data_IF_973707863028
#
_entry.id   IF_973707863028
#
_cell.length_a   1.000
_cell.length_b   1.000
_cell.length_c   1.000
_cell.angle_alpha   90.00
_cell.angle_beta   90.00
_cell.angle_gamma   90.00
#
_symmetry.space_group_name_H-M   'P 1'
#
loop_
_entity.id
_entity.type
_entity.pdbx_description
1 polymer ?
#
# COMPACT_ATOMS: atom_id res chain seq x y z
N UNK A 1 -27.51 -29.29 1.17
CA UNK A 1 -28.23 -29.61 2.18
C UNK A 1 -27.69 -30.36 3.41
N UNK A 2 -26.11 -30.39 4.01
CA UNK A 2 -25.30 -31.14 4.16
C UNK A 2 -25.96 -32.09 5.92
N UNK A 3 -25.95 -32.85 5.52
CA UNK A 3 -26.50 -34.44 7.09
C UNK A 3 -25.83 -33.97 8.10
N UNK A 4 -24.67 -33.38 8.48
CA UNK A 4 -23.83 -32.66 9.51
C UNK A 4 -24.83 -32.38 10.66
N UNK A 5 -25.40 -31.51 10.39
CA UNK A 5 -26.13 -30.69 11.11
C UNK A 5 -27.09 -30.94 12.07
N UNK A 6 -27.69 -32.05 11.95
CA UNK A 6 -28.58 -32.64 12.95
C UNK A 6 -27.84 -33.18 13.97
N UNK A 7 -26.38 -33.76 14.32
CA UNK A 7 -26.05 -34.16 15.44
C UNK A 7 -25.23 -33.10 16.05
N UNK A 8 -25.13 -32.13 16.08
CA UNK A 8 -24.61 -31.41 16.96
C UNK A 8 -25.45 -30.27 17.25
N UNK A 9 -26.81 -29.85 17.42
CA UNK A 9 -27.90 -29.42 17.41
C UNK A 9 -28.04 -29.40 19.35
N UNK A 10 -28.15 -31.02 19.72
CA UNK A 10 -28.46 -30.86 21.13
C UNK A 10 -27.27 -30.29 22.24
N UNK A 11 -25.94 -30.63 21.11
CA UNK A 11 -24.37 -30.35 22.29
C UNK A 11 -24.70 -28.63 22.48
N UNK A 12 -24.70 -28.00 21.09
CA UNK A 12 -24.27 -26.51 21.02
C UNK A 12 -25.74 -25.48 20.97
N UNK A 13 -26.65 -26.07 21.22
CA UNK A 13 -28.02 -25.29 21.16
C UNK A 13 -28.19 -24.70 20.08
N UNK A 14 -29.14 -23.71 20.41
CA UNK A 14 -29.90 -23.04 18.74
C UNK A 14 -28.42 -22.25 18.13
N UNK A 15 -27.79 -22.31 16.95
CA UNK A 15 -26.79 -21.85 16.57
C UNK A 15 -27.72 -20.06 15.89
N UNK A 16 -26.79 -19.37 16.55
CA UNK A 16 -27.75 -18.14 16.06
C UNK A 16 -27.13 -17.44 14.72
N UNK A 17 -28.03 -17.20 14.00
CA UNK A 17 -27.81 -17.32 12.59
C UNK A 17 -27.08 -15.59 12.38
N UNK A 18 -26.38 -15.02 13.31
CA UNK A 18 -26.10 -13.84 13.20
C UNK A 18 -24.75 -14.08 13.76
N UNK A 19 -23.62 -14.50 12.81
CA UNK A 19 -21.89 -13.88 12.86
C UNK A 19 -21.23 -15.62 13.21
N UNK A 20 -21.63 -16.52 11.99
CA UNK A 20 -20.94 -17.78 12.38
C UNK A 20 -20.54 -17.61 10.75
N UNK A 21 -19.43 -16.39 10.18
CA UNK A 21 -18.36 -17.15 9.22
C UNK A 21 -17.53 -17.91 9.95
N UNK A 22 -17.80 -19.25 9.89
CA UNK A 22 -16.47 -20.26 10.18
C UNK A 22 -15.36 -20.45 8.81
N UNK A 23 -14.83 -19.36 8.67
CA UNK A 23 -13.62 -19.08 7.76
C UNK A 23 -12.12 -19.73 8.84
N UNK A 24 -13.14 -20.98 8.97
CA UNK A 24 -11.29 -22.03 9.67
C UNK A 24 -10.61 -22.25 8.81
N UNK A 25 -9.41 -21.37 8.46
CA UNK A 25 -8.97 -21.87 7.56
C UNK A 25 -7.64 -22.61 8.56
N UNK A 26 -7.78 -24.01 8.11
CA UNK A 26 -6.99 -24.56 8.93
C UNK A 26 -5.56 -24.16 8.77
N UNK A 27 -4.05 -24.59 9.71
CA UNK A 27 -2.99 -24.32 10.00
C UNK A 27 -2.10 -24.46 8.63
N UNK A 28 -2.75 -25.24 8.30
CA UNK A 28 -1.68 -26.15 6.85
C UNK A 28 -2.02 -24.58 5.66
N UNK A 29 -3.56 -24.07 5.71
CA UNK A 29 -4.03 -23.54 4.42
C UNK A 29 -3.40 -22.21 4.71
N UNK A 30 -3.42 -21.54 5.88
CA UNK A 30 -3.08 -20.37 6.55
C UNK A 30 -1.40 -20.66 6.03
N UNK A 31 -0.69 -20.80 6.50
CA UNK A 31 0.69 -21.35 6.03
C UNK A 31 0.46 -20.96 4.87
N UNK A 32 0.52 -21.74 3.66
CA UNK A 32 0.33 -21.71 2.90
C UNK A 32 -0.16 -20.41 2.01
N UNK A 33 -1.60 -19.64 2.54
CA UNK A 33 -1.71 -18.64 1.87
C UNK A 33 -0.50 -17.53 2.25
N UNK A 34 -0.16 -17.61 3.67
CA UNK A 34 1.04 -16.18 3.83
C UNK A 34 2.38 -16.73 3.41
N UNK A 35 2.97 -17.99 3.38
CA UNK A 35 4.33 -17.78 2.04
C UNK A 35 4.74 -17.41 0.76
N UNK A 36 2.80 -17.68 0.28
CA UNK A 36 2.30 -17.41 -1.12
C UNK A 36 2.36 -15.85 -1.19
N UNK A 37 1.62 -15.24 -0.14
CA UNK A 37 1.53 -13.45 0.12
C UNK A 37 2.99 -12.88 0.26
N UNK A 38 3.88 -13.75 0.84
CA UNK A 38 4.99 -13.11 1.28
C UNK A 38 6.12 -13.74 -0.22
N UNK A 39 5.94 -14.49 -1.19
CA UNK A 39 6.52 -14.40 -1.89
C UNK A 39 6.13 -13.95 -3.40
N UNK A 40 4.30 -13.46 -3.56
CA UNK A 40 3.82 -12.44 -4.25
C UNK A 40 4.32 -10.76 -4.17
N UNK A 41 4.63 -10.71 -2.99
CA UNK A 41 5.15 -9.37 -2.09
C UNK A 41 6.74 -9.52 -2.90
N UNK A 42 7.89 -10.39 -2.57
CA UNK A 42 9.36 -10.30 -2.75
C UNK A 42 8.95 -10.00 -4.33
N UNK A 43 8.37 -10.39 -4.95
CA UNK A 43 8.26 -10.87 -6.04
C UNK A 43 7.91 -9.68 -7.37
N UNK A 44 6.99 -9.12 -6.48
CA UNK A 44 6.41 -7.68 -7.16
C UNK A 44 7.40 -6.08 -6.45
N UNK A 45 8.16 -6.38 -5.33
CA UNK A 45 9.05 -5.74 -5.09
C UNK A 45 10.83 -5.63 -6.08
N UNK A 46 11.18 -6.66 -5.98
CA UNK A 46 12.01 -7.48 -6.83
C UNK A 46 11.62 -6.98 -8.84
N UNK A 47 10.39 -6.95 -9.32
CA UNK A 47 10.26 -6.37 -10.53
C UNK A 47 9.97 -4.35 -10.64
N UNK A 48 9.46 -4.13 -9.70
CA UNK A 48 9.33 -2.74 -9.17
C UNK A 48 10.91 -2.08 -9.17
N UNK A 49 11.98 -2.67 -8.33
CA UNK A 49 13.44 -2.13 -8.37
C UNK A 49 14.23 -2.70 -9.00
N UNK A 50 13.53 -3.59 -10.22
CA UNK A 50 14.41 -3.85 -11.90
C UNK A 50 13.71 -2.77 -12.95
N UNK A 51 12.16 -2.57 -12.43
CA UNK A 51 11.97 -1.51 -13.77
C UNK A 51 12.71 0.12 -13.62
N UNK A 52 12.55 0.38 -12.26
CA UNK A 52 12.85 1.83 -11.57
C UNK A 52 14.44 1.72 -11.99
N UNK A 53 15.61 0.74 -11.81
CA UNK A 53 16.96 0.51 -11.96
C UNK A 53 16.80 1.03 -13.37
N UNK A 54 16.32 0.15 -14.27
CA UNK A 54 16.42 0.05 -15.82
C UNK A 54 16.05 1.76 -15.87
N UNK A 55 14.85 2.25 -15.46
CA UNK A 55 14.65 3.70 -16.25
C UNK A 55 15.07 4.55 -16.13
N UNK A 56 15.25 4.58 -14.63
CA UNK A 56 16.37 5.92 -13.97
C UNK A 56 17.82 5.96 -13.75
N UNK A 57 18.64 6.64 -13.91
CA UNK A 57 19.69 6.63 -12.97
C UNK A 57 19.96 5.61 -11.77
N UNK A 58 20.92 5.64 -11.23
CA UNK A 58 21.08 5.06 -9.81
C UNK A 58 21.24 5.77 -8.51
N UNK A 59 20.50 6.70 -8.44
CA UNK A 59 20.52 7.46 -7.68
C UNK A 59 19.09 8.00 -7.41
N UNK A 60 18.55 8.56 -8.44
CA UNK A 60 17.16 8.41 -8.73
C UNK A 60 15.98 6.74 -8.52
N UNK A 61 16.50 5.86 -8.41
CA UNK A 61 16.48 4.36 -8.63
C UNK A 61 16.48 4.26 -6.85
N UNK A 62 17.65 4.67 -6.37
CA UNK A 62 17.76 4.08 -4.74
C UNK A 62 17.18 5.20 -4.37
N UNK A 63 17.05 6.29 -4.10
CA UNK A 63 16.00 7.31 -3.41
C UNK A 63 14.50 6.68 -4.00
N UNK A 64 14.42 6.28 -4.86
CA UNK A 64 12.41 5.81 -5.06
C UNK A 64 12.82 4.41 -4.41
N UNK A 65 13.79 3.81 -4.19
CA UNK A 65 13.36 2.04 -3.27
C UNK A 65 13.08 2.62 -1.91
N UNK A 66 14.29 3.48 -1.14
CA UNK A 66 13.87 3.86 -0.09
C UNK A 66 12.24 4.53 0.28
N UNK A 67 11.97 5.36 -0.72
CA UNK A 67 10.66 5.98 -0.38
C UNK A 67 9.16 5.02 -0.35
N UNK A 68 9.83 3.58 -1.55
CA UNK A 68 8.90 2.83 -1.12
C UNK A 68 9.07 1.91 -0.14
N UNK A 69 10.21 1.39 0.46
CA UNK A 69 10.24 0.85 1.70
C UNK A 69 9.75 1.54 2.78
N UNK A 70 9.70 2.71 3.13
CA UNK A 70 9.70 3.04 4.01
C UNK A 70 8.09 3.67 3.89
N UNK A 71 6.78 3.87 3.07
CA UNK A 71 5.73 3.60 2.94
C UNK A 71 5.02 2.02 3.07
N UNK A 72 6.01 1.35 2.84
CA UNK A 72 5.50 -0.33 3.30
C UNK A 72 5.61 -0.62 4.44
N UNK A 73 7.08 -0.01 4.95
CA UNK A 73 6.89 -0.17 6.51
C UNK A 73 6.05 0.45 7.43
N UNK A 74 5.72 1.67 7.22
CA UNK A 74 4.74 2.33 7.53
C UNK A 74 3.49 1.98 7.41
N UNK A 75 2.87 1.38 6.95
CA UNK A 75 1.56 0.99 6.53
C UNK A 75 1.65 -0.62 7.14
N UNK A 76 2.77 -1.37 6.88
CA UNK A 76 3.10 -2.67 7.91
C UNK A 76 3.30 -2.41 9.46
N UNK A 77 3.36 -1.55 9.70
CA UNK A 77 4.11 -1.32 11.12
C UNK A 77 2.66 -0.77 12.12
N UNK A 78 1.93 0.20 11.16
CA UNK A 78 0.66 0.58 12.14
C UNK A 78 -0.34 -0.86 12.23
N UNK A 79 -0.21 -1.53 10.92
CA UNK A 79 -1.25 -3.19 11.35
C UNK A 79 -0.53 -4.05 12.26
N UNK A 80 0.38 -3.79 12.41
CA UNK A 80 1.06 -4.51 13.09
C UNK A 80 0.87 -3.79 14.34
N UNK A 81 0.89 -2.70 14.97
CA UNK A 81 0.28 -2.06 15.97
C UNK A 81 -1.08 -2.57 16.12
N UNK A 82 -1.73 -2.44 15.51
CA UNK A 82 -3.06 -1.96 15.51
C UNK A 82 -3.43 -3.70 15.56
N UNK A 83 -2.52 -4.83 15.35
CA UNK A 83 -2.74 -6.08 15.84
C UNK A 83 -2.59 -6.71 17.04
N UNK A 84 -1.33 -5.65 17.77
CA UNK A 84 -1.27 -5.80 19.13
C UNK A 84 -2.40 -5.45 19.89
N UNK A 85 -3.02 -3.95 19.80
CA UNK A 85 -3.70 -3.26 20.53
C UNK A 85 -5.06 -4.35 20.60
N UNK A 86 -5.52 -3.88 19.22
CA UNK A 86 -6.98 -4.53 18.66
C UNK A 86 -7.47 -6.01 18.39
N UNK A 87 -6.43 -6.67 18.57
CA UNK A 87 -6.45 -8.10 17.52
C UNK A 87 -6.79 -8.28 16.29
N UNK A 88 -6.33 -7.09 15.39
CA UNK A 88 -6.36 -6.94 13.92
C UNK A 88 -5.83 -8.08 13.25
N UNK A 89 -6.64 -9.06 12.71
CA UNK A 89 -5.96 -10.22 11.96
C UNK A 89 -5.01 -9.93 10.32
N UNK A 90 -4.38 -9.84 10.04
CA UNK A 90 -4.05 -9.47 8.89
C UNK A 90 -3.84 -10.98 8.00
N UNK A 91 -4.42 -10.92 6.69
CA UNK A 91 -5.08 -12.10 5.75
C UNK A 91 -4.17 -11.75 4.34
N UNK A 92 -4.34 -12.52 3.44
CA UNK A 92 -4.57 -12.71 2.18
C UNK A 92 -4.57 -11.46 1.69
N UNK A 93 -5.44 -10.05 1.67
CA UNK A 93 -6.22 -8.95 0.99
C UNK A 93 -4.85 -8.26 1.66
N UNK A 94 -4.47 -8.23 3.02
CA UNK A 94 -3.39 -7.52 3.25
C UNK A 94 -2.69 -7.64 2.38
N UNK A 95 -1.70 -8.36 1.87
CA UNK A 95 -0.62 -8.19 1.16
C UNK A 95 -1.31 -7.98 -0.08
N UNK A 96 -2.10 -7.96 -0.70
CA UNK A 96 -3.01 -7.28 -2.02
C UNK A 96 -2.78 -6.49 -1.39
N UNK A 97 -2.79 -5.43 -0.59
CA UNK A 97 -3.12 -3.89 -0.30
C UNK A 97 -1.74 -3.22 -0.30
N UNK A 98 -0.70 -4.09 0.20
CA UNK A 98 0.76 -3.55 0.56
C UNK A 98 1.01 -3.75 -1.27
N UNK A 99 1.02 -4.44 -1.88
CA UNK A 99 1.61 -4.79 -3.41
C UNK A 99 0.51 -3.48 -4.04
N UNK A 100 -0.72 -3.35 -3.94
CA UNK A 100 -0.67 -2.13 -4.71
C UNK A 100 -0.90 -0.96 -3.97
N UNK A 101 -0.51 -0.21 -2.84
CA UNK A 101 0.56 0.75 -2.48
C UNK A 101 1.55 0.96 -3.21
N UNK A 102 2.75 -0.46 -3.12
CA UNK A 102 3.64 -0.17 -3.31
C UNK A 102 3.93 0.12 -4.98
N UNK A 103 2.44 -0.18 -6.03
CA UNK A 103 2.70 0.26 -6.94
C UNK A 103 2.00 1.90 -7.19
N UNK A 104 1.49 2.06 -6.49
CA UNK A 104 0.81 3.52 -6.42
C UNK A 104 1.80 4.19 -6.04
N UNK A 105 2.89 4.49 -5.07
CA UNK A 105 3.40 5.04 -4.36
C UNK A 105 4.75 5.68 -5.53
N UNK A 106 5.02 3.92 -6.34
CA UNK A 106 6.61 3.94 -7.21
C UNK A 106 6.13 5.00 -8.54
N UNK A 107 4.18 5.00 -8.77
CA UNK A 107 3.68 5.62 -9.59
C UNK A 107 3.68 7.31 -9.52
N UNK A 108 3.69 7.75 -8.31
CA UNK A 108 3.82 9.40 -7.83
C UNK A 108 4.87 9.61 -7.85
N UNK A 109 6.02 8.81 -6.97
CA UNK A 109 7.37 9.30 -7.14
C UNK A 109 7.90 9.34 -8.17
N UNK A 110 7.78 8.59 -8.98
CA UNK A 110 7.91 8.69 -10.26
C UNK A 110 7.88 9.74 -11.18
N UNK A 111 6.39 10.50 -11.02
CA UNK A 111 5.84 11.70 -11.78
C UNK A 111 6.49 12.87 -11.12
N UNK A 112 7.15 12.81 -10.18
CA UNK A 112 7.99 13.87 -9.59
C UNK A 112 9.61 13.14 -10.04
N UNK A 113 10.00 12.46 -10.09
CA UNK A 113 11.43 12.58 -10.62
C UNK A 113 11.27 12.91 -11.85
N UNK A 114 10.36 12.49 -13.12
CA UNK A 114 10.31 12.64 -14.55
C UNK A 114 10.23 14.11 -14.59
N UNK A 115 9.76 15.03 -13.91
CA UNK A 115 9.29 16.40 -13.63
C UNK A 115 10.91 16.88 -13.57
N UNK A 116 11.75 16.66 -12.23
CA UNK A 116 12.75 17.23 -11.67
C UNK A 116 13.93 17.31 -13.33
N UNK A 117 13.87 15.75 -13.94
CA UNK A 117 14.46 15.75 -15.21
C UNK A 117 14.45 16.14 -16.09
N UNK A 118 12.85 16.94 -16.33
CA UNK A 118 12.96 17.50 -17.59
C UNK A 118 12.79 19.18 -17.22
N UNK A 119 12.78 19.34 -15.91
CA UNK A 119 13.24 20.93 -16.09
C UNK A 119 14.83 21.43 -15.81
N UNK A 120 15.49 20.31 -15.68
CA UNK A 120 17.08 20.45 -15.22
C UNK A 120 17.74 21.34 -16.28
N UNK A 121 17.31 21.07 -17.37
CA UNK A 121 18.07 21.88 -18.51
C UNK A 121 17.61 23.23 -18.71
N UNK A 122 16.23 23.64 -18.21
CA UNK A 122 15.73 25.36 -18.55
C UNK A 122 15.88 25.55 -17.11
N UNK A 123 16.47 24.69 -16.04
CA UNK A 123 16.82 25.71 -14.58
C UNK A 123 18.36 25.34 -14.37
N UNK A 124 18.87 24.88 -15.50
CA UNK A 124 20.58 24.74 -14.61
C UNK A 124 21.05 25.83 -14.35
N UNK A 125 20.61 27.42 -14.00
CA UNK A 125 21.54 28.30 -13.69
C UNK A 125 20.71 28.60 -11.69
N UNK A 126 19.67 27.25 -11.38
CA UNK A 126 19.32 27.61 -10.19
C UNK A 126 19.98 26.34 -9.50
N UNK A 127 19.90 26.64 -8.24
CA UNK A 127 20.21 25.43 -7.30
C UNK A 127 19.86 24.35 -7.36
N UNK A 128 19.90 23.24 -6.98
CA UNK A 128 19.05 22.16 -7.07
C UNK A 128 18.41 21.73 -6.33
N UNK A 129 18.38 22.15 -5.05
CA UNK A 129 17.18 22.20 -4.03
C UNK A 129 16.20 23.11 -4.76
N UNK A 130 16.27 24.50 -5.77
CA UNK A 130 15.37 25.27 -5.80
C UNK A 130 14.65 24.67 -7.53
N UNK A 131 15.80 23.81 -8.08
CA UNK A 131 14.94 22.52 -9.17
C UNK A 131 13.79 21.89 -8.77
N UNK A 132 13.59 20.83 -7.56
CA UNK A 132 13.33 20.37 -6.67
C UNK A 132 12.36 21.23 -6.66
N UNK A 133 12.38 22.24 -5.86
CA UNK A 133 10.72 22.63 -5.33
C UNK A 133 10.08 23.26 -6.98
N UNK A 134 10.10 23.78 -7.63
CA UNK A 134 9.40 24.17 -8.18
C UNK A 134 8.79 22.75 -9.30
N UNK A 135 9.89 21.87 -9.84
CA UNK A 135 9.65 20.54 -10.08
C UNK A 135 7.87 20.05 -9.08
N UNK A 136 8.37 20.09 -7.93
CA UNK A 136 7.10 19.58 -6.91
C UNK A 136 6.07 20.16 -6.96
N UNK A 137 6.07 21.78 -7.34
CA UNK A 137 5.10 22.33 -7.11
C UNK A 137 4.51 22.67 -8.44
N UNK A 138 4.94 21.90 -9.32
CA UNK A 138 4.56 21.92 -11.06
C UNK A 138 3.81 20.19 -10.71
N UNK A 139 3.99 19.44 -9.79
CA UNK A 139 3.07 18.10 -10.26
C UNK A 139 2.42 18.05 -8.54
N UNK A 140 2.32 18.89 -7.55
CA UNK A 140 1.83 18.99 -6.71
C UNK A 140 0.09 18.65 -6.86
N UNK A 141 -0.21 19.84 -7.79
CA UNK A 141 -2.02 19.93 -8.13
C UNK A 141 -2.38 18.01 -8.58
N UNK A 142 -1.05 17.39 -10.01
CA UNK A 142 -1.70 16.61 -9.99
C UNK A 142 -1.77 15.01 -8.78
N UNK A 143 -0.69 15.29 -8.32
CA UNK A 143 -0.63 14.26 -7.28
C UNK A 143 -1.59 14.18 -6.02
N UNK A 144 -2.00 15.31 -5.56
CA UNK A 144 -3.20 15.60 -4.97
C UNK A 144 -4.49 15.04 -5.68
N UNK A 145 -5.06 15.42 -6.78
CA UNK A 145 -6.35 14.84 -7.35
C UNK A 145 -6.09 13.48 -7.69
N UNK A 146 -5.24 12.75 -7.87
CA UNK A 146 -4.48 11.62 -8.27
C UNK A 146 -5.55 11.09 -6.64
N UNK A 147 -4.44 11.38 -5.66
CA UNK A 147 -4.67 10.72 -4.57
C UNK A 147 -6.14 11.02 -3.87
N UNK A 148 -6.86 11.90 -3.95
CA UNK A 148 -8.33 11.98 -3.58
C UNK A 148 -9.08 11.48 -4.55
N UNK A 149 -9.30 11.12 -5.86
CA UNK A 149 -9.76 10.21 -6.63
C UNK A 149 -9.89 9.04 -6.52
N UNK A 150 -8.23 8.91 -6.00
CA UNK A 150 -7.86 7.08 -5.35
C UNK A 150 -8.89 6.70 -3.61
N UNK A 151 -9.17 7.92 -3.19
CA UNK A 151 -9.49 7.72 -1.81
C UNK A 151 -11.13 7.85 -1.64
N UNK A 152 -11.44 8.76 -2.44
CA UNK A 152 -13.10 8.66 -2.70
C UNK A 152 -13.79 7.17 -2.94
N UNK A 153 -13.48 6.30 -3.52
CA UNK A 153 -14.31 4.66 -3.69
C UNK A 153 -13.72 3.99 -2.50
N UNK A 154 -12.48 4.35 -1.93
CA UNK A 154 -12.05 3.28 -0.33
C UNK A 154 -12.50 3.85 0.29
N UNK A 155 -13.08 5.30 0.90
CA UNK A 155 -14.46 5.73 1.95
C UNK A 155 -15.39 5.34 1.24
N UNK A 156 -15.90 4.91 0.57
CA UNK A 156 -17.06 3.81 0.21
C UNK A 156 -16.92 2.86 0.75
N UNK A 157 -16.02 2.02 0.13
CA UNK A 157 -15.50 0.82 0.63
C UNK A 157 -15.30 0.52 2.37
N UNK A 158 -14.85 1.04 2.59
CA UNK A 158 -14.94 1.88 4.18
C UNK A 158 -16.21 1.76 4.79
N UNK A 159 -17.43 2.27 4.70
CA UNK A 159 -18.14 2.72 4.95
C UNK A 159 -19.25 1.45 4.41
N UNK A 160 -19.53 0.76 3.69
CA UNK A 160 -20.66 0.17 2.61
C UNK A 160 -19.94 -1.27 1.89
N UNK A 161 -18.23 -1.38 2.34
CA UNK A 161 -18.03 -2.80 1.84
C UNK A 161 -17.82 -4.07 2.87
N UNK A 162 -18.38 -3.81 3.91
CA UNK A 162 -18.48 -5.08 4.96
C UNK A 162 -17.43 -5.27 5.86
N UNK A 163 -17.70 -6.22 6.83
CA UNK A 163 -16.53 -6.45 7.42
C UNK A 163 -15.58 -7.52 7.13
N UNK A 164 -15.35 -7.80 6.03
CA UNK A 164 -14.10 -8.93 5.15
C UNK A 164 -13.47 -7.95 4.64
N UNK A 165 -14.12 -6.48 3.78
CA UNK A 165 -13.14 -5.54 2.61
C UNK A 165 -12.72 -4.45 3.74
N UNK A 166 -13.30 -4.25 5.22
CA UNK A 166 -13.13 -3.20 5.65
C UNK A 166 -11.37 -2.73 6.30
N UNK A 167 -10.96 -3.66 6.63
CA UNK A 167 -9.26 -4.11 7.02
C UNK A 167 -8.49 -3.76 6.14
N UNK A 168 -8.90 -5.00 4.46
CA UNK A 168 -7.98 -4.09 3.33
C UNK A 168 -8.42 -2.26 2.82
N UNK A 169 -9.44 -2.02 2.74
CA UNK A 169 -9.92 -0.64 2.52
C UNK A 169 -9.20 0.34 3.82
N UNK A 170 -8.99 -0.07 4.66
CA UNK A 170 -8.04 1.17 5.75
C UNK A 170 -6.58 0.50 5.00
N UNK A 171 -6.26 -0.44 4.68
CA UNK A 171 -4.73 -0.38 4.25
C UNK A 171 -4.12 0.13 2.99
N UNK A 172 -5.66 0.34 2.33
CA UNK A 172 -5.10 0.76 0.83
C UNK A 172 -5.53 2.88 1.04
N UNK A 173 -6.35 3.15 2.13
CA UNK A 173 -6.24 4.10 2.49
C UNK A 173 -5.55 5.01 2.72
N UNK A 174 -4.78 4.48 3.60
CA UNK A 174 -3.14 4.61 4.88
C UNK A 174 -2.55 4.66 4.16
N UNK A 175 -1.99 3.98 3.34
CA UNK A 175 -0.97 3.23 2.63
C UNK A 175 -0.78 4.25 1.15
N UNK A 176 -2.13 4.81 0.49
CA UNK A 176 -1.96 5.68 -0.16
C UNK A 176 -1.83 7.13 0.43
N UNK A 177 -2.62 7.48 1.05
CA UNK A 177 -2.16 8.79 1.75
C UNK A 177 -0.69 8.72 2.43
N UNK A 178 0.04 7.55 2.76
CA UNK A 178 1.34 7.66 3.32
C UNK A 178 1.99 8.04 1.88
N UNK A 179 1.83 6.96 0.69
CA UNK A 179 2.77 7.17 -0.66
C UNK A 179 2.90 8.79 -1.27
N UNK A 180 1.69 9.29 -1.05
CA UNK A 180 1.13 10.06 -1.30
C UNK A 180 2.08 11.36 -0.75
N UNK A 181 1.89 11.58 0.64
CA UNK A 181 2.71 12.13 1.07
C UNK A 181 4.55 12.00 1.52
N UNK A 182 5.08 10.93 1.21
CA UNK A 182 6.30 10.49 0.73
C UNK A 182 6.16 10.84 -0.68
N UNK A 183 6.29 10.47 -1.54
CA UNK A 183 6.16 11.11 -2.96
C UNK A 183 6.55 12.60 -3.55
N UNK A 184 5.74 13.68 -2.04
CA UNK A 184 5.85 14.84 -2.32
C UNK A 184 6.94 15.40 -1.32
N UNK A 185 7.16 15.06 0.04
CA UNK A 185 7.80 15.34 0.67
C UNK A 185 8.72 14.64 0.88
N UNK A 186 8.80 13.07 0.83
CA UNK A 186 10.32 12.49 1.33
C UNK A 186 11.69 12.25 0.03
N UNK A 187 10.67 11.75 -1.04
CA UNK A 187 11.73 11.82 -2.42
C UNK A 187 12.11 13.27 -2.69
N UNK A 188 11.96 14.40 -2.95
CA UNK A 188 12.33 15.22 -3.29
C UNK A 188 13.30 15.78 -2.21
N UNK A 189 13.33 16.03 -1.15
CA UNK A 189 13.94 16.54 -0.25
C UNK A 189 15.18 15.44 0.35
N UNK A 190 15.39 14.05 -0.26
CA UNK A 190 16.81 13.27 -0.35
C UNK A 190 17.55 13.40 -2.10
N UNK A 191 17.06 13.90 -2.79
CA UNK A 191 17.49 13.98 -4.04
C UNK A 191 18.66 15.48 -3.74
N UNK A 192 18.69 16.16 -2.89
CA UNK A 192 20.01 17.34 -2.71
C UNK A 192 20.67 16.68 -1.86
N UNK A 193 20.53 15.84 -1.06
CA UNK A 193 21.41 15.70 -0.03
C UNK A 193 22.84 14.90 -0.88
#
# INVERSE_FOLDING_TARGET
>A
MCSSDLGLKPVLGPLSSKGTSLDTIGPTLGSRLLRSSLLSLLVSFAAIAAYISFRYSGVFAFLALVCLAHDVLITSGLFAWLGLLRGVEVDSLFAVALITVAGYSVTDTVVVYDRIREQKSALANLPLAEQVDVAVDATLTRSLYTSLTTLLPLLGLIFFGGSSLFWFAIALTVGIAVGSLSSIGLAPTLLPL
#
